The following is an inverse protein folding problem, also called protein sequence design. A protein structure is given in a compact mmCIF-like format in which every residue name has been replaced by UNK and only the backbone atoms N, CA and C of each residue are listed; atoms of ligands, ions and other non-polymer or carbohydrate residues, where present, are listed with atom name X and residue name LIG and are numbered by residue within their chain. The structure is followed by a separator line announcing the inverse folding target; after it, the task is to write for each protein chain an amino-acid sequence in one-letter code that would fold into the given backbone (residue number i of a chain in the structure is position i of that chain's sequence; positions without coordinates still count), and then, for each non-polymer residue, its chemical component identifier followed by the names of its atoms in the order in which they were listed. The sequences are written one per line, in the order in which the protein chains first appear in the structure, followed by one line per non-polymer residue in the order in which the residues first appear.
data_IF_654864946970
#
_entry.id   IF_654864946970
#
_cell.length_a   1.000
_cell.length_b   1.000
_cell.length_c   1.000
_cell.angle_alpha   90.00
_cell.angle_beta   90.00
_cell.angle_gamma   90.00
#
_symmetry.space_group_name_H-M   'P 1'
#
loop_
_entity.id
_entity.type
_entity.pdbx_description
1 polymer ?
#
# COMPACT_ATOMS: atom_id res chain seq x y z
N UNK A 1 -40.52 26.06 -4.83
CA UNK A 1 -39.87 26.51 -3.95
C UNK A 1 -38.13 26.12 -3.64
N UNK A 2 -37.59 26.79 -3.58
CA UNK A 2 -36.42 26.19 -3.19
C UNK A 2 -35.55 26.47 -2.00
N UNK A 3 -34.69 25.69 -1.11
CA UNK A 3 -34.35 25.68 -0.05
C UNK A 3 -32.21 25.96 -0.33
N UNK A 4 -32.14 27.07 0.29
CA UNK A 4 -30.66 27.30 -0.35
C UNK A 4 -29.95 27.57 1.25
N UNK A 5 -29.03 26.90 1.13
CA UNK A 5 -27.87 26.86 2.65
C UNK A 5 -26.41 26.51 2.61
N UNK A 6 -25.86 26.97 3.85
CA UNK A 6 -24.59 26.73 3.65
C UNK A 6 -24.33 26.46 5.35
N UNK A 7 -23.24 26.37 5.28
CA UNK A 7 -23.01 26.06 6.86
C UNK A 7 -23.33 27.25 8.06
N UNK A 8 -23.60 28.25 7.61
CA UNK A 8 -24.29 29.61 8.78
C UNK A 8 -25.69 29.26 8.53
N UNK A 9 -25.91 29.30 7.44
CA UNK A 9 -27.81 29.46 7.25
C UNK A 9 -28.32 28.63 6.64
N UNK A 10 -29.47 28.60 6.60
CA UNK A 10 -30.75 28.23 5.27
C UNK A 10 -31.81 29.77 5.27
N UNK A 11 -32.15 29.59 3.99
CA UNK A 11 -33.39 30.17 3.55
C UNK A 11 -34.18 29.62 2.58
N UNK A 12 -35.33 29.79 2.25
CA UNK A 12 -36.30 29.55 1.55
C UNK A 12 -36.45 30.73 0.27
N UNK A 13 -36.77 30.12 -0.89
CA UNK A 13 -36.72 31.07 -2.03
C UNK A 13 -37.90 31.21 -2.81
N UNK A 14 -38.43 31.93 -3.39
CA UNK A 14 -39.47 31.60 -4.54
C UNK A 14 -39.34 31.57 -5.85
N UNK A 15 -39.73 31.70 -7.26
CA UNK A 15 -39.63 30.99 -8.30
C UNK A 15 -38.71 32.55 -8.94
N UNK A 16 -39.17 33.51 -8.19
CA UNK A 16 -38.47 34.61 -8.90
C UNK A 16 -37.72 35.52 -7.75
N UNK A 17 -37.02 34.84 -6.95
CA UNK A 17 -35.52 34.95 -6.01
C UNK A 17 -36.29 35.72 -4.51
N UNK A 18 -37.41 36.08 -4.49
CA UNK A 18 -37.87 36.53 -3.16
C UNK A 18 -37.73 35.76 -1.62
N UNK A 19 -36.93 35.94 -0.76
CA UNK A 19 -36.70 35.31 0.53
C UNK A 19 -38.30 35.27 1.24
N UNK A 20 -38.84 33.91 1.11
CA UNK A 20 -40.03 33.64 2.18
C UNK A 20 -39.48 33.50 3.81
N UNK A 21 -38.60 32.71 4.11
CA UNK A 21 -38.20 32.61 5.57
C UNK A 21 -36.72 31.92 5.61
N UNK A 22 -36.10 32.51 6.48
CA UNK A 22 -34.39 32.19 6.98
C UNK A 22 -34.23 32.07 8.43
N UNK A 23 -33.19 31.19 8.32
CA UNK A 23 -32.59 30.61 9.62
C UNK A 23 -31.50 30.20 9.76
N UNK A 24 -30.66 31.04 10.71
CA UNK A 24 -29.51 30.86 10.90
C UNK A 24 -29.00 30.21 12.07
N UNK A 25 -27.39 29.69 11.86
CA UNK A 25 -27.20 29.13 12.80
C UNK A 25 -27.15 29.76 14.19
N UNK A 26 -27.39 29.43 15.30
CA UNK A 26 -27.26 29.92 16.57
C UNK A 26 -26.31 30.59 16.83
N UNK A 27 -26.13 30.99 18.42
CA UNK A 27 -24.59 32.02 18.68
C UNK A 27 -23.78 31.30 19.26
N UNK A 28 -23.83 30.24 19.48
CA UNK A 28 -22.76 29.94 20.31
C UNK A 28 -22.02 28.58 19.54
N UNK A 29 -21.19 29.63 18.65
CA UNK A 29 -20.09 28.85 17.06
C UNK A 29 -18.75 28.53 17.70
N UNK A 30 -18.42 27.47 17.45
CA UNK A 30 -17.20 26.38 17.92
C UNK A 30 -16.21 26.43 16.71
N UNK A 31 -15.31 26.08 16.42
CA UNK A 31 -14.38 25.70 15.88
C UNK A 31 -14.94 24.25 15.01
N UNK A 32 -15.11 23.55 16.64
CA UNK A 32 -15.17 21.99 16.82
C UNK A 32 -16.78 21.70 16.13
N UNK A 33 -17.74 22.58 16.58
CA UNK A 33 -19.04 22.25 16.04
C UNK A 33 -18.87 22.86 14.88
N UNK A 34 -18.65 23.62 14.36
CA UNK A 34 -18.43 24.35 12.72
C UNK A 34 -17.88 23.05 12.18
N UNK A 35 -17.15 22.39 12.14
CA UNK A 35 -16.01 20.94 11.76
C UNK A 35 -16.79 19.58 11.45
N UNK A 36 -18.15 19.67 12.43
CA UNK A 36 -18.97 18.37 12.69
C UNK A 36 -19.87 18.54 11.43
N UNK A 37 -20.48 20.14 11.78
CA UNK A 37 -21.27 20.77 10.56
C UNK A 37 -21.06 20.37 9.16
N UNK A 38 -19.70 21.07 9.27
CA UNK A 38 -19.17 20.89 7.65
C UNK A 38 -19.15 19.15 7.51
N UNK A 39 -18.71 18.13 8.19
CA UNK A 39 -18.64 16.70 7.63
C UNK A 39 -20.24 16.34 7.64
N UNK A 40 -20.95 17.07 8.20
CA UNK A 40 -22.44 16.26 7.99
C UNK A 40 -22.89 17.06 6.54
N UNK A 41 -22.30 18.01 6.26
CA UNK A 41 -22.65 18.70 4.69
C UNK A 41 -21.72 18.32 3.66
N UNK A 42 -20.60 17.76 3.88
CA UNK A 42 -20.50 16.94 2.78
C UNK A 42 -20.78 15.40 2.47
N UNK A 43 -21.43 14.80 3.99
CA UNK A 43 -21.99 13.35 3.69
C UNK A 43 -23.05 13.80 2.74
N UNK A 44 -23.87 15.00 2.82
CA UNK A 44 -24.83 15.20 1.62
C UNK A 44 -26.28 15.29 2.99
N UNK A 45 -25.73 15.70 4.33
CA UNK A 45 -26.81 15.95 5.08
C UNK A 45 -26.96 17.18 4.87
N UNK A 46 -28.54 17.90 5.34
CA UNK A 46 -28.97 18.79 5.78
C UNK A 46 -28.63 19.60 7.05
N UNK A 47 -28.25 20.94 6.82
CA UNK A 47 -28.07 21.60 8.34
C UNK A 47 -29.57 21.08 9.05
N UNK A 48 -29.72 21.60 10.32
CA UNK A 48 -30.64 21.30 11.33
C UNK A 48 -31.73 22.92 10.69
N UNK A 49 -31.36 23.81 9.84
CA UNK A 49 -31.68 24.90 9.73
C UNK A 49 -32.83 24.78 8.58
N UNK A 50 -32.06 24.17 7.04
CA UNK A 50 -32.58 23.71 5.94
C UNK A 50 -33.87 22.67 6.52
N UNK A 51 -33.31 21.57 7.31
CA UNK A 51 -34.34 20.32 7.93
C UNK A 51 -35.77 21.28 8.58
N UNK A 52 -35.33 22.39 9.52
CA UNK A 52 -36.62 22.93 9.77
C UNK A 52 -37.40 23.48 9.21
N UNK A 53 -36.32 24.22 8.01
CA UNK A 53 -37.43 25.01 6.64
C UNK A 53 -38.05 24.06 5.69
N UNK A 54 -37.61 22.86 5.26
CA UNK A 54 -38.23 21.69 4.53
C UNK A 54 -39.72 21.08 5.72
N UNK A 55 -39.82 21.42 6.78
CA UNK A 55 -40.76 20.69 7.81
C UNK A 55 -41.71 22.03 7.56
N UNK A 56 -41.52 23.35 7.64
CA UNK A 56 -42.41 24.40 7.43
C UNK A 56 -42.80 24.55 5.72
N UNK A 57 -42.06 23.96 4.93
CA UNK A 57 -42.31 24.62 3.49
C UNK A 57 -41.91 23.18 2.62
N UNK A 58 -43.29 21.98 3.05
CA UNK A 58 -42.46 20.50 2.02
C UNK A 58 -42.41 20.40 0.91
N UNK A 59 -42.73 21.71 0.46
CA UNK A 59 -43.08 21.45 -1.47
C UNK A 59 -41.93 22.15 -1.92
N UNK A 60 -40.61 22.70 -0.60
CA UNK A 60 -39.55 23.31 -1.31
C UNK A 60 -38.30 22.31 -1.57
N UNK A 61 -37.64 22.49 -2.74
CA UNK A 61 -36.94 21.56 -2.73
C UNK A 61 -35.33 21.78 -2.45
N UNK A 62 -34.76 20.85 -1.66
CA UNK A 62 -33.17 21.42 -1.17
C UNK A 62 -32.54 20.99 -2.05
N UNK A 63 -31.48 22.52 -1.92
CA UNK A 63 -30.28 23.03 -2.98
C UNK A 63 -28.93 22.66 -2.36
N UNK A 64 -28.64 21.73 -2.43
CA UNK A 64 -26.86 21.54 -1.78
C UNK A 64 -26.45 22.84 -1.86
N UNK A 65 -25.92 23.67 -3.65
CA UNK A 65 -25.49 24.18 -4.00
C UNK A 65 -25.56 25.33 -4.46
N UNK A 66 -27.12 25.92 -3.68
CA UNK A 66 -28.00 27.00 -3.51
C UNK A 66 -27.44 28.15 -3.39
N UNK A 67 -26.37 28.01 -2.06
CA UNK A 67 -25.88 29.27 -1.56
C UNK A 67 -24.59 29.66 -2.18
N UNK A 68 -24.08 29.03 -3.37
CA UNK A 68 -22.92 29.58 -4.33
C UNK A 68 -23.84 29.82 -5.59
N UNK A 69 -24.82 29.77 -6.07
CA UNK A 69 -25.19 30.40 -7.35
C UNK A 69 -26.12 31.30 -7.23
N UNK A 70 -26.27 31.85 -5.88
CA UNK A 70 -27.29 32.88 -5.18
C UNK A 70 -25.91 34.14 -4.94
N UNK A 71 -26.21 35.40 -5.56
CA UNK A 71 -25.52 36.49 -5.77
C UNK A 71 -26.17 37.21 -4.24
N UNK A 72 -27.07 37.20 -3.75
CA UNK A 72 -27.28 38.05 -2.64
C UNK A 72 -26.79 37.20 -1.81
N UNK A 73 -26.37 35.84 -1.76
CA UNK A 73 -25.82 35.39 -0.52
C UNK A 73 -24.59 36.29 0.65
N UNK A 74 -25.11 36.14 1.83
CA UNK A 74 -24.25 36.87 2.51
C UNK A 74 -22.33 36.49 2.51
N UNK A 75 -21.54 37.61 2.59
CA UNK A 75 -20.60 37.47 2.58
C UNK A 75 -19.89 36.74 3.69
N UNK A 76 -18.71 36.22 3.99
CA UNK A 76 -18.16 35.67 5.41
C UNK A 76 -17.37 36.99 5.99
N UNK A 77 -17.96 37.26 7.20
CA UNK A 77 -17.14 38.30 8.21
C UNK A 77 -15.71 37.87 8.41
N UNK A 78 -14.78 38.15 8.75
CA UNK A 78 -13.59 38.14 9.18
C UNK A 78 -13.51 37.02 10.20
N UNK A 79 -14.25 37.18 11.55
CA UNK A 79 -14.91 36.70 12.52
C UNK A 79 -15.24 34.60 11.86
N UNK A 80 -16.25 34.90 11.06
CA UNK A 80 -16.27 33.68 10.66
C UNK A 80 -15.32 33.06 9.35
N UNK A 81 -14.39 34.02 8.60
CA UNK A 81 -13.09 33.39 8.18
C UNK A 81 -12.04 32.75 8.99
N UNK A 82 -12.44 33.32 9.78
CA UNK A 82 -11.08 32.77 10.99
C UNK A 82 -11.63 31.20 11.46
N UNK A 83 -13.13 31.13 12.14
CA UNK A 83 -13.40 30.26 12.26
C UNK A 83 -13.74 29.16 11.49
N UNK A 84 -14.27 29.46 10.14
CA UNK A 84 -14.01 28.78 9.04
C UNK A 84 -12.85 28.05 8.92
N UNK A 85 -11.70 28.47 8.85
CA UNK A 85 -10.54 28.31 8.85
C UNK A 85 -10.10 27.08 9.72
N UNK A 86 -10.36 27.91 11.32
CA UNK A 86 -9.83 26.69 12.38
C UNK A 86 -10.86 25.61 12.42
N UNK A 87 -12.18 25.15 11.42
CA UNK A 87 -12.93 24.14 11.41
C UNK A 87 -12.50 23.48 10.74
N UNK A 88 -11.82 23.55 9.26
CA UNK A 88 -11.16 23.14 8.18
C UNK A 88 -10.02 22.60 9.15
N UNK A 89 -9.45 22.92 9.88
CA UNK A 89 -8.16 22.54 10.11
C UNK A 89 -8.55 21.11 11.01
N UNK A 90 -9.29 21.36 11.92
CA UNK A 90 -10.04 20.24 12.83
C UNK A 90 -10.26 19.33 11.78
N UNK A 91 -11.43 19.53 10.54
CA UNK A 91 -11.86 19.24 9.62
C UNK A 91 -10.51 17.75 9.05
N UNK A 92 -9.78 18.49 8.88
CA UNK A 92 -8.38 18.37 7.91
C UNK A 92 -7.89 17.04 9.13
N UNK A 93 -7.87 17.38 9.96
CA UNK A 93 -7.00 16.32 11.04
C UNK A 93 -7.72 15.43 11.40
N UNK A 94 -9.49 15.30 11.50
CA UNK A 94 -10.04 14.26 11.87
C UNK A 94 -10.19 13.30 10.64
N UNK A 95 -10.24 13.93 9.10
CA UNK A 95 -9.63 12.81 8.04
C UNK A 95 -8.27 12.27 7.68
N UNK A 96 -7.27 12.84 8.44
CA UNK A 96 -6.06 12.42 8.82
C UNK A 96 -6.24 11.64 10.04
N UNK A 97 -6.62 11.58 10.74
CA UNK A 97 -6.85 10.00 12.16
C UNK A 97 -7.33 8.95 11.16
N UNK A 98 -8.84 9.28 10.52
CA UNK A 98 -9.64 8.41 9.77
C UNK A 98 -8.49 7.66 9.09
N UNK A 99 -7.88 8.47 8.18
CA UNK A 99 -6.80 7.83 7.42
C UNK A 99 -6.02 6.93 7.85
N UNK A 100 -5.61 6.39 9.31
CA UNK A 100 -4.97 5.87 10.29
C UNK A 100 -6.02 4.50 10.34
N UNK A 101 -7.26 4.16 9.88
CA UNK A 101 -8.13 3.39 9.46
C UNK A 101 -8.15 2.57 8.46
N UNK A 102 -7.38 3.28 7.52
CA UNK A 102 -7.34 3.45 6.17
C UNK A 102 -6.40 1.64 6.06
N UNK A 103 -6.66 0.57 5.48
CA UNK A 103 -5.89 -0.56 5.56
C UNK A 103 -5.04 -0.33 4.25
N UNK A 104 -5.50 0.16 3.65
CA UNK A 104 -4.74 0.46 1.73
C UNK A 104 -3.42 1.17 2.28
N UNK A 105 -3.92 2.57 2.92
CA UNK A 105 -2.05 3.47 3.41
C UNK A 105 -1.73 2.58 4.41
N UNK A 106 -1.97 1.82 4.90
CA UNK A 106 -1.21 0.73 6.27
C UNK A 106 -0.55 -0.01 5.35
N UNK A 107 -1.12 -0.43 4.39
CA UNK A 107 -0.13 -1.82 3.68
C UNK A 107 0.98 -1.18 2.96
N UNK A 108 0.56 0.09 2.38
CA UNK A 108 1.32 1.06 1.67
C UNK A 108 2.85 1.09 2.59
N UNK A 109 2.51 1.83 3.81
CA UNK A 109 3.48 1.98 4.16
C UNK A 109 4.68 0.71 4.90
N UNK A 110 3.62 -0.32 5.60
CA UNK A 110 4.22 -1.44 5.94
C UNK A 110 5.25 -2.39 4.40
N UNK A 111 4.86 -2.20 3.17
CA UNK A 111 4.99 -2.38 1.70
C UNK A 111 6.59 -1.54 1.50
N UNK A 112 6.34 -0.61 1.42
CA UNK A 112 7.15 0.61 1.36
C UNK A 112 8.38 0.48 2.09
N UNK A 113 7.80 0.31 3.44
CA UNK A 113 8.90 0.54 4.22
C UNK A 113 9.76 -1.35 4.35
N UNK A 114 9.42 -2.47 3.97
CA UNK A 114 10.00 -3.13 3.66
C UNK A 114 11.07 -3.16 2.38
N UNK A 115 10.42 -2.54 0.98
CA UNK A 115 11.33 -2.20 -0.08
C UNK A 115 12.73 -1.37 0.37
N UNK A 116 12.03 -0.20 1.30
CA UNK A 116 13.63 0.27 1.62
C UNK A 116 14.50 0.22 2.77
N UNK A 117 13.92 -0.79 3.54
CA UNK A 117 15.14 -1.90 4.21
C UNK A 117 15.52 -2.97 3.31
N UNK A 118 15.00 -3.63 2.49
CA UNK A 118 15.42 -4.62 1.94
C UNK A 118 16.48 -3.52 0.77
N UNK A 119 16.79 -2.40 0.83
CA UNK A 119 17.25 -2.20 -0.34
C UNK A 119 18.60 -1.78 0.11
N UNK A 120 18.27 -1.18 1.91
CA UNK A 120 19.42 -0.67 2.67
C UNK A 120 20.16 -2.09 3.12
N UNK A 121 19.62 -3.26 3.19
CA UNK A 121 20.14 -4.47 3.61
C UNK A 121 21.19 -4.88 2.66
N UNK A 122 20.95 -4.90 1.24
CA UNK A 122 21.70 -5.19 0.15
C UNK A 122 22.98 -4.66 0.23
N UNK A 123 22.94 -3.77 0.44
CA UNK A 123 24.34 -2.53 0.50
C UNK A 123 24.98 -3.13 1.43
N UNK A 124 24.34 -3.06 2.71
CA UNK A 124 25.03 -3.32 3.55
C UNK A 124 25.58 -4.47 4.39
N UNK A 125 25.15 -5.95 3.71
CA UNK A 125 25.69 -6.92 4.10
C UNK A 125 26.73 -6.84 3.13
N UNK A 126 26.63 -6.45 1.58
CA UNK A 126 27.50 -6.47 0.99
C UNK A 126 29.15 -5.83 1.26
N UNK A 127 28.82 -4.92 2.05
CA UNK A 127 29.98 -4.11 2.30
C UNK A 127 30.35 -4.96 3.37
N UNK A 128 29.50 -5.47 4.31
CA UNK A 128 30.47 -6.57 5.57
C UNK A 128 30.96 -7.47 5.06
N UNK A 129 30.37 -8.08 3.96
CA UNK A 129 31.04 -9.31 3.56
C UNK A 129 32.06 -9.51 3.20
N UNK A 130 32.22 -8.02 1.95
CA UNK A 130 32.95 -8.00 1.36
C UNK A 130 34.70 -7.41 2.17
N UNK A 131 34.41 -7.02 3.58
CA UNK A 131 35.52 -6.18 4.77
C UNK A 131 35.48 -7.61 5.00
N UNK A 132 35.07 -8.44 5.50
CA UNK A 132 35.69 -9.62 5.95
C UNK A 132 36.01 -10.00 5.17
N UNK A 133 36.20 -10.31 4.13
CA UNK A 133 36.74 -11.10 3.00
C UNK A 133 38.11 -10.22 3.01
N UNK A 134 38.74 -9.51 3.61
CA UNK A 134 39.87 -8.53 2.76
C UNK A 134 40.70 -9.11 3.85
N UNK A 135 40.04 -9.35 5.11
CA UNK A 135 41.33 -9.99 6.28
C UNK A 135 41.33 -11.87 6.23
N UNK A 136 39.88 -12.06 6.30
CA UNK A 136 40.09 -13.36 5.69
C UNK A 136 40.03 -14.24 4.35
N UNK A 137 41.34 -14.70 3.56
CA UNK A 137 40.95 -14.89 2.37
C UNK A 137 40.64 -16.14 2.04
N UNK A 138 40.66 -17.21 2.57
CA UNK A 138 39.59 -18.40 2.60
C UNK A 138 38.63 -18.17 2.75
N UNK A 139 38.04 -17.36 3.35
CA UNK A 139 36.27 -17.39 3.46
C UNK A 139 35.60 -17.70 2.21
N UNK A 140 34.31 -18.55 2.50
CA UNK A 140 33.45 -19.00 1.33
C UNK A 140 32.48 -17.52 1.48
N UNK A 141 33.17 -15.92 0.39
CA UNK A 141 32.22 -15.04 1.15
C UNK A 141 30.44 -15.38 0.65
N UNK A 142 30.26 -16.20 -0.82
CA UNK A 142 29.51 -16.40 -1.88
C UNK A 142 28.40 -17.61 -0.03
N UNK A 143 29.07 -18.95 -0.24
CA UNK A 143 28.63 -19.64 0.55
C UNK A 143 27.77 -19.24 2.15
N UNK A 144 28.54 -18.34 2.59
CA UNK A 144 28.41 -17.70 4.05
C UNK A 144 27.96 -16.11 4.39
N UNK A 145 27.74 -15.61 2.84
CA UNK A 145 26.82 -14.41 3.12
C UNK A 145 26.38 -13.77 4.80
N UNK A 146 25.25 -14.97 4.94
CA UNK A 146 24.28 -14.72 6.08
C UNK A 146 25.15 -14.67 7.77
N UNK A 147 25.75 -15.71 7.39
CA UNK A 147 26.69 -15.95 8.66
C UNK A 147 27.81 -14.89 9.29
N UNK A 148 28.20 -14.52 8.16
CA UNK A 148 29.10 -13.66 8.43
C UNK A 148 29.30 -12.62 9.06
N UNK A 149 28.28 -11.42 8.62
CA UNK A 149 27.84 -10.28 9.31
C UNK A 149 27.21 -10.86 10.98
N UNK A 150 26.43 -11.79 11.37
CA UNK A 150 26.33 -12.51 12.17
C UNK A 150 27.65 -12.60 13.28
N UNK A 151 28.56 -13.61 12.95
CA UNK A 151 30.00 -13.91 13.10
C UNK A 151 30.80 -12.74 13.48
N UNK A 152 30.51 -11.94 12.97
CA UNK A 152 31.93 -10.07 13.07
C UNK A 152 30.80 -9.67 14.28
N UNK A 153 29.35 -9.33 14.09
CA UNK A 153 28.51 -8.71 15.33
C UNK A 153 29.03 -9.23 16.50
N UNK A 154 28.69 -10.07 16.96
CA UNK A 154 28.92 -11.46 18.00
C UNK A 154 30.64 -11.33 19.06
N UNK A 155 31.37 -11.25 17.95
CA UNK A 155 32.92 -11.81 18.19
C UNK A 155 33.86 -10.36 18.67
N UNK A 156 34.72 -11.10 19.83
CA UNK A 156 35.57 -9.67 20.39
C UNK A 156 36.09 -9.14 19.35
N UNK A 157 37.01 -10.17 18.37
CA UNK A 157 38.42 -9.26 17.46
C UNK A 157 37.57 -10.28 16.41
N UNK A 158 38.79 -9.98 15.46
CA UNK A 158 38.91 -11.29 14.05
C UNK A 158 39.39 -12.57 14.22
N UNK A 159 40.11 -12.63 15.21
CA UNK A 159 40.58 -14.05 15.25
C UNK A 159 39.07 -14.63 15.73
N UNK A 160 38.67 -14.37 17.04
CA UNK A 160 37.73 -14.91 17.65
C UNK A 160 35.73 -15.42 16.32
N UNK A 161 36.25 -14.34 15.68
CA UNK A 161 35.40 -14.54 14.06
C UNK A 161 35.79 -14.74 12.61
N UNK A 162 37.08 -15.03 13.02
CA UNK A 162 37.84 -16.63 12.15
C UNK A 162 37.62 -17.72 12.58
N UNK A 163 37.45 -17.92 13.67
CA UNK A 163 36.94 -19.18 14.67
C UNK A 163 35.90 -19.78 14.61
N UNK A 164 34.71 -19.06 14.70
CA UNK A 164 33.32 -19.05 14.35
C UNK A 164 32.90 -19.27 13.25
N UNK A 165 33.48 -18.50 12.24
CA UNK A 165 33.33 -18.96 10.33
C UNK A 165 33.98 -19.88 10.16
N UNK A 166 35.35 -20.71 10.91
CA UNK A 166 35.48 -21.89 10.57
C UNK A 166 36.69 -21.66 9.58
N UNK A 167 37.31 -20.79 9.61
CA UNK A 167 38.09 -20.32 8.97
C UNK A 167 40.22 -19.95 10.10
N UNK A 168 40.90 -20.07 9.44
CA UNK A 168 42.37 -20.08 9.99
C UNK A 168 42.08 -18.50 10.18
N UNK A 169 43.38 -18.10 11.38
CA UNK A 169 43.34 -16.71 11.76
C UNK A 169 44.08 -15.53 10.71
N UNK A 170 43.76 -14.40 10.51
CA UNK A 170 44.06 -13.45 9.47
C UNK A 170 45.86 -12.99 9.81
N UNK A 171 46.44 -13.42 8.68
CA UNK A 171 48.07 -13.14 8.92
C UNK A 171 48.55 -11.20 9.31
N UNK A 172 46.85 -10.49 8.69
CA UNK A 172 47.34 -9.02 8.82
C UNK A 172 46.13 -8.81 9.49
N UNK A 173 45.87 -7.98 11.04
CA UNK A 173 44.72 -7.90 11.59
C UNK A 173 44.33 -6.12 11.65
N UNK A 174 42.79 -5.85 11.51
CA UNK A 174 42.38 -4.75 11.52
C UNK A 174 43.30 -3.92 12.94
N UNK A 175 43.13 -2.41 12.80
CA UNK A 175 43.35 -2.22 13.55
C UNK A 175 42.18 -2.12 14.52
N UNK A 176 42.41 -1.27 15.91
CA UNK A 176 40.76 -1.85 17.22
C UNK A 176 40.07 -1.22 16.60
N UNK A 177 40.21 0.32 15.80
CA UNK A 177 39.08 1.29 15.50
C UNK A 177 38.82 1.16 14.05
N UNK A 178 39.49 0.06 13.03
CA UNK A 178 38.85 -0.50 11.80
C UNK A 178 38.09 -1.33 12.32
N UNK A 179 38.65 -2.71 13.24
CA UNK A 179 37.51 -3.82 13.96
C UNK A 179 36.02 -3.48 14.42
N UNK A 180 36.11 -2.18 15.48
CA UNK A 180 34.79 -1.33 15.80
C UNK A 180 34.08 -1.16 14.94
N UNK A 181 34.68 -0.33 13.90
CA UNK A 181 33.85 0.34 12.27
C UNK A 181 33.44 -1.22 11.41
N UNK A 182 34.00 -2.07 11.30
CA UNK A 182 33.50 -3.20 10.80
C UNK A 182 32.14 -3.90 12.06
N UNK A 183 32.42 -3.95 13.12
CA UNK A 183 31.81 -4.82 13.73
C UNK A 183 29.97 -3.71 13.87
N UNK A 184 30.61 -2.73 14.01
CA UNK A 184 29.50 -1.55 13.72
C UNK A 184 28.56 -1.71 12.65
N UNK A 185 28.91 -1.84 11.19
CA UNK A 185 28.45 -1.96 9.99
C UNK A 185 27.94 -3.65 10.19
N UNK A 186 28.36 -4.98 10.43
CA UNK A 186 28.39 -6.22 10.93
C UNK A 186 26.70 -6.17 11.83
N UNK A 187 26.49 -5.34 12.95
CA UNK A 187 25.58 -4.94 13.68
C UNK A 187 24.43 -4.66 12.88
N UNK A 188 24.75 -3.74 12.21
CA UNK A 188 23.68 -2.76 11.60
C UNK A 188 22.78 -3.79 10.21
N UNK A 189 23.59 -4.51 9.90
CA UNK A 189 23.26 -5.79 8.71
C UNK A 189 22.34 -6.38 9.68
N UNK A 190 22.48 -6.98 11.05
CA UNK A 190 21.76 -7.98 11.92
C UNK A 190 20.54 -6.90 12.27
N UNK A 191 20.81 -5.45 12.81
CA UNK A 191 19.33 -5.22 13.07
C UNK A 191 18.03 -4.53 11.84
N UNK A 192 18.99 -4.42 10.75
CA UNK A 192 17.98 -4.36 10.00
C UNK A 192 17.28 -6.02 9.09
N UNK A 193 18.06 -6.83 9.64
CA UNK A 193 17.47 -7.93 9.02
C UNK A 193 15.91 -8.36 10.49
N UNK A 194 16.24 -8.14 11.57
CA UNK A 194 15.38 -8.04 12.60
C UNK A 194 14.28 -7.18 12.47
N UNK A 195 14.80 -6.19 11.86
CA UNK A 195 13.18 -4.83 11.39
C UNK A 195 12.48 -5.56 10.14
N UNK A 196 13.28 -6.24 8.93
CA UNK A 196 12.67 -7.17 8.55
C UNK A 196 11.79 -7.62 8.38
N UNK A 197 12.26 -8.77 9.44
CA UNK A 197 11.34 -9.92 9.88
C UNK A 197 9.98 -9.62 10.00
N UNK A 198 9.99 -8.60 11.04
CA UNK A 198 9.41 -7.65 11.66
C UNK A 198 7.99 -7.07 10.93
N UNK A 199 8.88 -6.54 10.06
CA UNK A 199 7.95 -5.63 9.20
C UNK A 199 7.03 -6.46 8.40
N UNK A 200 7.88 -7.93 7.57
CA UNK A 200 7.04 -8.84 7.25
C UNK A 200 6.05 -9.57 7.79
N UNK A 201 6.25 -9.50 9.05
CA UNK A 201 5.15 -10.38 9.99
C UNK A 201 4.10 -9.51 10.27
N UNK A 202 4.23 -8.39 10.98
CA UNK A 202 2.97 -7.37 10.40
C UNK A 202 2.75 -6.89 9.06
N UNK A 203 2.95 -7.16 7.33
CA UNK A 203 2.60 -7.27 6.34
C UNK A 203 1.45 -8.41 6.37
N UNK A 204 2.20 -9.56 6.60
CA UNK A 204 1.21 -10.91 6.96
C UNK A 204 -0.11 -10.79 7.22
N UNK A 205 0.22 -10.50 8.76
CA UNK A 205 -1.30 -10.11 9.19
C UNK A 205 -1.75 -9.30 8.66
N UNK A 206 -1.26 -8.01 8.48
CA UNK A 206 -2.50 -6.98 7.82
C UNK A 206 -3.14 -7.55 6.65
N UNK A 207 -2.10 -8.18 5.60
CA UNK A 207 -3.03 -8.88 4.38
C UNK A 207 -3.88 -9.94 4.42
N UNK A 208 -3.35 -10.87 5.60
CA UNK A 208 -4.86 -11.91 5.84
C UNK A 208 -5.75 -11.24 6.23
N UNK A 209 -5.86 -10.63 6.67
CA UNK A 209 -7.10 -9.88 7.66
C UNK A 209 -7.71 -8.77 6.26
N UNK A 210 -6.89 -7.94 5.67
CA UNK A 210 -7.68 -7.31 4.38
C UNK A 210 -7.93 -7.94 3.07
N UNK A 211 -7.15 -8.66 2.82
CA UNK A 211 -7.15 -9.42 1.31
C UNK A 211 -7.08 -10.72 1.75
N UNK A 212 -7.81 -11.25 2.24
CA UNK A 212 -8.19 -13.29 2.70
C UNK A 212 -7.73 -13.88 1.46
N UNK A 213 -8.41 -13.41 0.28
CA UNK A 213 -8.58 -14.81 -0.57
C UNK A 213 -7.18 -14.50 -1.46
N UNK A 214 -6.85 -13.37 -1.81
CA UNK A 214 -6.01 -13.07 -2.77
C UNK A 214 -4.47 -13.25 -1.64
N UNK A 215 -4.53 -12.90 -0.89
CA UNK A 215 -3.23 -13.55 0.51
C UNK A 215 -3.09 -14.81 0.18
N UNK A 216 -4.07 -15.71 0.43
CA UNK A 216 -4.25 -16.94 0.27
C UNK A 216 -3.62 -17.99 -1.46
N UNK A 217 -4.01 -17.17 -2.22
CA UNK A 217 -3.76 -17.16 -3.26
C UNK A 217 -2.00 -17.34 -4.17
N UNK A 218 -1.82 -16.27 -3.84
CA UNK A 218 -0.08 -15.63 -4.09
C UNK A 218 0.51 -15.15 -3.08
N UNK A 219 0.22 -15.53 -1.66
CA UNK A 219 1.07 -15.40 -0.72
C UNK A 219 0.56 -13.87 0.11
N UNK A 220 0.75 -13.98 1.22
CA UNK A 220 0.14 -12.36 1.83
C UNK A 220 1.31 -11.43 1.43
N UNK A 221 2.15 -11.24 1.08
CA UNK A 221 3.60 -10.21 1.01
C UNK A 221 3.35 -10.18 -0.33
N UNK A 222 2.75 -11.15 -1.56
CA UNK A 222 2.71 -11.10 -2.74
C UNK A 222 1.38 -9.66 -3.07
N UNK A 223 0.25 -10.57 -2.08
CA UNK A 223 -0.82 -9.96 -2.59
C UNK A 223 -0.58 -8.00 -1.52
N UNK A 224 -0.29 -7.67 -0.82
CA UNK A 224 -0.02 -6.51 -0.47
C UNK A 224 0.77 -6.15 -0.85
N UNK A 225 1.63 -6.53 -1.82
CA UNK A 225 2.35 -5.24 -2.78
C UNK A 225 1.47 -5.29 -4.27
N UNK A 226 0.83 -5.99 -4.53
CA UNK A 226 -0.82 -6.07 -5.38
C UNK A 226 -0.92 -4.98 -5.32
N UNK A 227 -1.62 -4.83 -4.06
CA UNK A 227 -2.84 -4.04 -3.57
C UNK A 227 -1.85 -2.72 -3.59
N UNK A 228 -0.88 -1.93 -2.69
CA UNK A 228 0.19 -1.26 -3.09
C UNK A 228 0.62 -0.64 -4.71
N UNK A 229 0.50 -1.22 -5.56
CA UNK A 229 1.13 -1.37 -6.89
C UNK A 229 0.20 -0.65 -7.62
N UNK A 230 -1.17 -1.06 -7.10
CA UNK A 230 -2.04 -0.55 -7.46
C UNK A 230 -2.79 0.62 -7.11
N UNK A 231 -2.47 1.14 -6.06
CA UNK A 231 -2.90 2.54 -5.74
C UNK A 231 -4.19 1.74 -4.85
N UNK A 232 -4.54 0.81 -4.49
CA UNK A 232 -5.30 0.76 -3.27
C UNK A 232 -6.33 -0.68 -4.01
N UNK A 233 -6.92 -1.49 -2.50
CA UNK A 233 -8.04 -2.28 -2.48
C UNK A 233 -8.56 -2.18 -3.75
N UNK A 234 -9.22 -1.54 -3.49
CA UNK A 234 -10.46 -0.82 -4.86
C UNK A 234 -9.82 -0.95 -6.30
N UNK A 235 -8.88 -0.11 -6.11
CA UNK A 235 -8.47 0.13 -7.85
C UNK A 235 -8.01 -1.22 -8.27
N UNK A 236 -7.22 -2.12 -7.60
CA UNK A 236 -7.04 -3.69 -7.74
C UNK A 236 -8.04 -4.37 -8.32
N UNK A 237 -8.99 -4.23 -7.81
CA UNK A 237 -10.77 -4.94 -8.11
C UNK A 237 -10.83 -4.54 -9.28
N UNK A 238 -11.17 -3.40 -10.40
CA UNK A 238 -11.36 -2.88 -10.93
C UNK A 238 -10.60 -2.93 -12.11
N UNK A 239 -9.07 -3.37 -11.93
CA UNK A 239 -8.23 -3.76 -13.09
C UNK A 239 -8.64 -5.19 -13.64
N UNK A 240 -8.09 -4.85 -14.89
CA UNK A 240 -8.60 -6.07 -15.55
C UNK A 240 -7.01 -7.31 -15.71
N UNK A 241 -7.47 -8.50 -15.67
CA UNK A 241 -6.65 -9.91 -15.44
C UNK A 241 -5.28 -9.46 -16.29
N UNK A 242 -5.33 -9.05 -17.50
CA UNK A 242 -4.00 -8.05 -18.27
C UNK A 242 -3.38 -7.58 -17.65
N UNK A 243 -3.70 -6.47 -16.83
CA UNK A 243 -2.99 -5.25 -16.47
C UNK A 243 -2.73 -5.91 -15.03
N UNK A 244 -2.97 -7.12 -14.77
CA UNK A 244 -2.51 -7.26 -13.41
C UNK A 244 -1.66 -8.86 -13.32
N UNK A 245 -1.85 -8.71 -14.97
CA UNK A 245 -0.53 -10.03 -15.18
C UNK A 245 0.45 -8.98 -15.23
N UNK A 246 0.97 -8.09 -15.52
CA UNK A 246 1.93 -6.67 -15.53
C UNK A 246 2.47 -6.28 -15.09
N UNK A 247 1.69 -6.14 -13.93
CA UNK A 247 1.61 -4.92 -12.73
C UNK A 247 2.77 -4.71 -11.95
N UNK A 248 3.40 -3.48 -11.72
CA UNK A 248 4.82 -3.57 -11.49
C UNK A 248 6.16 -3.59 -12.35
N UNK A 249 6.09 -3.99 -13.31
CA UNK A 249 6.88 -4.16 -15.04
C UNK A 249 6.70 -3.27 -15.66
N UNK A 250 6.76 -2.12 -14.75
CA UNK A 250 7.01 -0.51 -15.34
C UNK A 250 8.15 -0.41 -16.64
N UNK A 251 9.34 -1.14 -16.04
CA UNK A 251 10.34 -0.94 -17.42
C UNK A 251 10.41 -1.56 -18.15
N UNK A 252 10.02 -2.77 -18.01
CA UNK A 252 9.67 -3.80 -19.07
C UNK A 252 8.34 -3.02 -20.35
N UNK A 253 7.21 -2.74 -19.66
CA UNK A 253 6.27 -2.16 -20.69
C UNK A 253 6.88 -0.64 -21.15
N UNK A 254 7.48 0.17 -20.70
CA UNK A 254 8.27 0.81 -21.19
C UNK A 254 9.19 0.64 -22.54
N UNK A 255 9.80 0.04 -22.15
CA UNK A 255 10.39 -0.85 -22.78
C UNK A 255 9.67 -1.27 -24.23
N UNK A 256 8.60 -2.03 -23.94
CA UNK A 256 7.39 -2.36 -24.85
C UNK A 256 6.60 -1.23 -25.66
N UNK A 257 6.46 -0.29 -25.01
CA UNK A 257 6.19 0.84 -26.25
C UNK A 257 7.55 1.39 -26.97
N UNK A 258 8.85 1.05 -26.82
CA UNK A 258 9.52 1.29 -28.13
C UNK A 258 9.85 -0.05 -29.03
N UNK A 259 8.93 -0.96 -28.83
CA UNK A 259 9.05 -1.95 -29.97
C UNK A 259 9.72 -3.12 -29.23
N UNK A 260 10.01 -3.63 -28.21
CA UNK A 260 10.80 -4.79 -27.40
C UNK A 260 9.13 -5.88 -27.27
N UNK A 261 9.30 -6.98 -27.34
CA UNK A 261 8.03 -7.73 -26.98
C UNK A 261 7.40 -7.36 -25.73
N UNK A 262 6.04 -7.93 -25.36
CA UNK A 262 5.37 -6.94 -24.10
C UNK A 262 5.75 -7.94 -22.66
N UNK A 263 6.02 -7.48 -21.40
CA UNK A 263 6.13 -8.35 -20.25
C UNK A 263 5.15 -9.48 -20.31
N UNK A 264 5.88 -10.55 -19.80
CA UNK A 264 5.23 -11.98 -19.49
C UNK A 264 4.38 -11.74 -17.99
N UNK A 265 5.04 -11.87 -17.13
CA UNK A 265 4.37 -11.48 -15.62
C UNK A 265 4.89 -10.13 -15.06
N UNK A 266 4.48 -9.77 -14.15
CA UNK A 266 4.91 -9.30 -12.93
C UNK A 266 5.54 -9.86 -12.18
N UNK A 267 6.68 -8.47 -11.65
CA UNK A 267 7.47 -9.20 -10.19
C UNK A 267 6.64 -9.88 -9.52
N UNK A 268 5.37 -10.03 -8.94
CA UNK A 268 4.89 -11.19 -8.06
C UNK A 268 4.58 -11.88 -8.68
N UNK A 269 3.76 -12.30 -10.13
CA UNK A 269 3.47 -13.29 -10.17
C UNK A 269 4.42 -14.13 -10.25
N UNK A 270 5.86 -13.57 -11.48
CA UNK A 270 7.42 -14.42 -11.24
C UNK A 270 7.75 -15.08 -10.45
N UNK A 271 7.98 -14.20 -8.72
CA UNK A 271 8.13 -14.66 -7.41
C UNK A 271 7.52 -16.29 -7.14
N UNK A 272 6.26 -16.33 -7.97
CA UNK A 272 5.59 -17.74 -7.48
C UNK A 272 6.36 -18.96 -8.16
N UNK A 273 6.83 -20.07 -7.26
CA UNK A 273 7.41 -21.26 -7.86
C UNK A 273 6.71 -21.72 -9.27
N UNK A 274 5.20 -21.60 -8.76
CA UNK A 274 4.76 -21.84 -10.02
C UNK A 274 5.18 -21.67 -11.81
N UNK A 275 5.13 -19.73 -11.74
CA UNK A 275 5.88 -19.42 -12.68
C UNK A 275 7.14 -19.46 -12.89
N UNK A 276 8.10 -19.18 -12.03
CA UNK A 276 9.72 -18.87 -12.56
C UNK A 276 9.99 -20.13 -12.24
N UNK A 277 9.62 -21.72 -11.56
CA UNK A 277 10.41 -23.03 -12.10
C UNK A 277 9.85 -23.18 -13.61
N UNK A 278 8.37 -23.02 -13.99
CA UNK A 278 7.94 -23.23 -15.28
C UNK A 278 8.81 -22.75 -16.36
N UNK A 279 9.02 -23.55 -17.39
CA UNK A 279 9.83 -23.54 -18.68
C UNK A 279 9.76 -21.71 -19.45
N UNK A 280 10.70 -21.34 -19.60
CA UNK A 280 10.53 -19.99 -20.38
C UNK A 280 9.16 -19.88 -21.49
N UNK A 281 8.75 -20.86 -22.29
CA UNK A 281 7.73 -20.94 -23.39
C UNK A 281 6.55 -20.88 -22.22
N UNK A 282 5.97 -21.25 -21.18
CA UNK A 282 4.63 -21.82 -20.54
C UNK A 282 4.95 -20.53 -19.51
N UNK A 283 5.62 -20.15 -19.04
CA UNK A 283 5.77 -18.84 -17.95
C UNK A 283 4.12 -18.05 -18.36
N UNK A 284 4.36 -17.25 -19.31
CA UNK A 284 3.39 -16.94 -20.04
C UNK A 284 2.21 -17.00 -19.73
N UNK A 285 1.87 -18.09 -20.13
CA UNK A 285 0.23 -19.13 -19.91
C UNK A 285 -0.43 -18.89 -18.12
N UNK A 286 0.80 -19.69 -17.72
CA UNK A 286 0.86 -19.83 -16.46
C UNK A 286 0.54 -18.63 -15.78
N UNK A 287 1.38 -17.68 -15.39
CA UNK A 287 0.98 -15.97 -15.56
C UNK A 287 -0.43 -15.97 -15.90
N UNK A 288 -1.00 -15.67 -16.98
CA UNK A 288 -1.97 -15.64 -17.68
C UNK A 288 -3.14 -15.86 -16.17
N UNK A 289 -3.32 -17.33 -16.58
CA UNK A 289 -4.52 -18.05 -15.62
C UNK A 289 -4.28 -17.29 -14.15
N UNK A 290 -2.78 -17.45 -13.76
CA UNK A 290 -3.34 -17.10 -11.99
C UNK A 290 -3.19 -15.22 -11.97
N UNK A 291 -3.01 -14.46 -12.95
CA UNK A 291 -3.68 -13.20 -13.14
C UNK A 291 -4.66 -13.10 -13.46
N UNK A 292 -5.65 -14.15 -13.75
CA UNK A 292 -7.17 -14.48 -13.76
C UNK A 292 -7.90 -14.10 -12.36
N UNK A 293 -7.42 -15.61 -11.90
CA UNK A 293 -7.61 -16.21 -10.57
C UNK A 293 -7.59 -15.11 -9.52
N UNK A 294 -5.89 -14.38 -9.46
CA UNK A 294 -6.03 -12.87 -8.53
C UNK A 294 -7.06 -11.86 -9.26
N UNK A 295 -7.59 -11.60 -10.29
CA UNK A 295 -8.06 -10.73 -10.75
C UNK A 295 -9.61 -11.14 -9.90
N UNK A 296 -9.91 -12.38 -9.72
CA UNK A 296 -11.26 -12.48 -9.53
C UNK A 296 -11.55 -12.96 -7.52
N UNK A 297 -9.96 -13.26 -7.15
CA UNK A 297 -9.85 -12.96 -5.56
C UNK A 297 -9.97 -11.74 -5.24
N UNK A 298 -9.25 -10.41 -5.73
CA UNK A 298 -9.66 -9.14 -4.96
C UNK A 298 -10.87 -8.74 -4.98
N UNK A 299 -11.54 -9.17 -5.53
CA UNK A 299 -12.83 -9.03 -6.16
C UNK A 299 -13.99 -9.47 -5.12
N UNK A 300 -13.51 -10.93 -4.64
CA UNK A 300 -14.23 -11.32 -3.59
C UNK A 300 -13.69 -10.82 -2.57
N UNK A 301 -12.52 -10.47 -2.07
CA UNK A 301 -11.70 -9.17 -0.85
C UNK A 301 -12.53 -8.36 -0.73
N UNK A 302 -12.59 -7.62 -2.06
CA UNK A 302 -13.18 -5.95 -2.04
C UNK A 302 -14.96 -5.83 -2.06
N UNK A 303 -15.31 -6.79 -2.50
CA UNK A 303 -17.20 -6.63 -2.66
C UNK A 303 -17.84 -7.59 -1.02
N UNK A 304 -16.75 -8.21 -0.23
CA UNK A 304 -17.55 -8.34 0.67
C UNK A 304 -17.68 -10.12 0.77
N UNK A 305 -17.52 -11.00 -0.57
CA UNK A 305 -17.63 -12.23 -0.95
C UNK A 305 -16.98 -13.42 -0.24
N UNK A 306 -17.79 -14.30 -0.23
CA UNK A 306 -17.25 -15.60 0.75
C UNK A 306 -15.70 -15.77 0.27
N UNK A 307 -14.65 -15.54 1.28
CA UNK A 307 -13.20 -15.89 1.17
C UNK A 307 -13.01 -17.38 0.55
N UNK A 308 -12.30 -17.61 -0.46
CA UNK A 308 -11.51 -19.14 -1.04
C UNK A 308 -11.11 -19.87 0.74
N UNK A 309 -11.06 -21.12 0.62
CA UNK A 309 -10.38 -21.91 1.53
C UNK A 309 -9.46 -22.42 0.46
N UNK A 310 -9.00 -23.35 1.56
CA UNK A 310 -6.83 -23.74 0.66
C UNK A 310 -7.26 -24.88 0.22
N UNK A 311 -8.55 -25.86 -0.12
CA UNK A 311 -9.20 -26.26 -0.94
C UNK A 311 -9.07 -25.85 -2.54
N UNK A 312 -10.04 -24.97 -2.36
CA UNK A 312 -9.71 -24.21 -3.46
C UNK A 312 -8.99 -23.63 -4.33
N UNK A 313 -7.94 -23.03 -3.56
CA UNK A 313 -6.55 -22.43 -3.56
C UNK A 313 -5.56 -23.73 -4.20
N UNK A 314 -5.43 -25.15 -3.55
CA UNK A 314 -4.60 -26.44 -3.89
C UNK A 314 -5.65 -26.63 -5.30
N UNK A 315 -6.75 -26.44 -6.01
CA UNK A 315 -7.49 -26.71 -7.04
C UNK A 315 -6.86 -25.81 -8.31
N UNK A 316 -6.52 -24.57 -7.67
CA UNK A 316 -6.43 -23.56 -8.59
C UNK A 316 -5.08 -23.66 -8.92
N UNK A 317 -4.22 -24.13 -7.94
CA UNK A 317 -2.53 -24.39 -8.01
C UNK A 317 -2.56 -25.58 -8.73
N UNK A 318 -3.42 -26.54 -8.78
CA UNK A 318 -2.83 -28.28 -9.25
C UNK A 318 -3.58 -27.36 -10.97
N UNK A 319 -4.77 -27.03 -11.66
CA UNK A 319 -5.27 -26.57 -12.61
C UNK A 319 -4.10 -26.01 -13.21
N UNK A 320 -3.28 -24.88 -12.64
CA UNK A 320 -1.67 -23.59 -13.16
C UNK A 320 -0.53 -24.97 -13.42
N UNK A 321 -0.31 -25.70 -12.67
CA UNK A 321 0.63 -27.07 -12.83
C UNK A 321 0.09 -27.88 -13.87
N UNK A 322 -1.08 -28.37 -14.16
CA UNK A 322 -1.73 -29.15 -15.31
C UNK A 322 -1.61 -28.19 -16.81
N UNK A 323 -1.76 -26.91 -16.80
CA UNK A 323 -1.16 -25.64 -17.82
C UNK A 323 0.42 -26.62 -17.96
N UNK A 324 1.26 -26.15 -17.04
CA UNK A 324 2.70 -26.48 -17.27
C UNK A 324 3.09 -27.77 -18.27
N UNK A 325 2.14 -28.61 -17.22
CA UNK A 325 2.77 -29.96 -18.26
C UNK A 325 1.95 -30.47 -19.33
N UNK A 326 0.53 -29.75 -20.12
CA UNK A 326 0.33 -29.61 -21.19
C UNK A 326 1.38 -29.02 -22.58
N UNK A 327 2.48 -28.62 -21.73
CA UNK A 327 3.56 -27.83 -22.71
C UNK A 327 5.09 -28.23 -22.68
N UNK A 328 5.37 -29.55 -22.53
CA UNK A 328 6.30 -30.15 -21.99
C UNK A 328 7.48 -29.87 -23.09
N UNK A 329 7.45 -29.88 -24.39
CA UNK A 329 8.37 -29.26 -25.81
C UNK A 329 8.39 -27.35 -25.54
N UNK A 330 9.35 -27.05 -26.25
CA UNK A 330 9.46 -25.57 -27.04
C UNK A 330 8.28 -25.51 -28.09
N UNK A 331 7.79 -24.60 -28.78
CA UNK A 331 7.21 -24.58 -29.59
C UNK A 331 7.88 -24.36 -30.75
N UNK A 332 7.76 -24.91 -32.07
CA UNK A 332 8.90 -25.16 -33.15
C UNK A 332 8.86 -24.03 -33.66
N UNK A 333 9.98 -23.40 -33.74
CA UNK A 333 10.66 -22.09 -34.16
C UNK A 333 9.87 -21.95 -35.64
N UNK A 334 9.03 -21.35 -35.85
CA UNK A 334 8.90 -21.07 -37.21
C UNK A 334 9.71 -19.71 -38.32
#
# INVERSE_FOLDING_TARGET
MEIRFDWRMARVVDQQGSVLDQLDWGPSRSPAALATRLSDLQSGRMSPEARALRDRFPDAEPNPLGAMDDPEWPENTPEEQDLFSDATAILARRGVAESAADKDRRLDMLSSSSVELRAAWTTQEARSVEWAGLFLPDLDLDGMRAEIPQAISGAKDIDSAAESLGVDEPTHKPSGAEWEAMKSQARGVVEISSRLESNEEATKQLARDYIPTLSLLVGPLGAARMVVLAGGRERLARMPSGSLQVLGATGAMAAHRRGAPPPKHSPILFSMPLVSRSPRWVRGKVSRFLAGKCSIAVRVDHFDGEPWDEEQIAEIHREAEGIRDKFPKPPKRG
#
